data_IF_887320486126
#
_entry.id   IF_887320486126
#
_cell.length_a   1.000
_cell.length_b   1.000
_cell.length_c   1.000
_cell.angle_alpha   90.00
_cell.angle_beta   90.00
_cell.angle_gamma   90.00
#
_symmetry.space_group_name_H-M   'P 1'
#
loop_
_entity.id
_entity.type
_entity.pdbx_description
1 polymer ?
#
# COMPACT_ATOMS: atom_id res chain seq x y z
N UNK A 1 10.99 -20.46 -13.25
CA UNK A 1 10.90 -20.43 -12.14
C UNK A 1 12.44 -21.61 -11.31
N UNK A 2 13.09 -21.15 -10.64
CA UNK A 2 14.48 -21.96 -9.71
C UNK A 2 13.28 -22.66 -8.83
N UNK A 3 13.27 -24.24 -9.38
CA UNK A 3 12.34 -25.13 -8.22
C UNK A 3 12.99 -24.98 -6.64
N UNK A 4 14.31 -24.58 -6.16
CA UNK A 4 14.79 -24.29 -5.13
C UNK A 4 14.19 -23.31 -4.44
N UNK A 5 13.45 -22.53 -4.99
CA UNK A 5 12.40 -21.25 -4.72
C UNK A 5 11.39 -22.05 -4.18
N UNK A 6 10.85 -22.83 -4.48
CA UNK A 6 9.71 -24.06 -3.98
C UNK A 6 9.89 -25.02 -2.12
N UNK A 7 11.91 -25.07 -2.32
CA UNK A 7 12.04 -25.45 -1.18
C UNK A 7 11.87 -24.76 0.16
N UNK A 8 11.90 -23.66 0.17
CA UNK A 8 12.66 -22.50 1.41
C UNK A 8 11.68 -22.80 1.93
N UNK A 9 10.32 -23.52 2.02
CA UNK A 9 9.35 -23.54 3.03
C UNK A 9 8.50 -22.66 3.19
N UNK A 10 8.85 -21.48 2.26
CA UNK A 10 7.96 -20.06 2.38
C UNK A 10 6.37 -20.65 1.96
N UNK A 11 5.24 -19.61 2.20
CA UNK A 11 4.14 -19.37 0.97
C UNK A 11 4.53 -19.26 -0.17
N UNK A 12 3.65 -19.90 -0.98
CA UNK A 12 3.68 -19.31 -2.37
C UNK A 12 2.22 -19.61 -3.37
N UNK A 13 1.45 -18.38 -3.68
CA UNK A 13 0.90 -18.77 -4.75
C UNK A 13 1.47 -18.31 -6.42
N UNK A 14 0.77 -18.79 -6.61
CA UNK A 14 1.13 -19.09 -8.28
C UNK A 14 -0.36 -18.34 -9.08
N UNK A 15 -0.19 -17.19 -9.73
CA UNK A 15 -1.02 -16.45 -10.38
C UNK A 15 -0.54 -16.51 -12.02
N UNK A 16 -1.97 -17.36 -12.71
CA UNK A 16 -1.61 -17.77 -13.99
C UNK A 16 -0.27 -18.33 -14.64
N UNK A 17 0.34 -17.46 -15.50
CA UNK A 17 1.45 -18.12 -15.83
C UNK A 17 2.84 -18.57 -14.57
N UNK A 18 2.16 -17.74 -13.30
CA UNK A 18 2.79 -18.45 -12.06
C UNK A 18 2.67 -19.69 -11.81
N UNK A 19 1.50 -19.55 -11.91
CA UNK A 19 0.44 -21.37 -11.20
C UNK A 19 0.95 -22.17 -12.36
N UNK A 20 1.19 -21.83 -13.52
CA UNK A 20 1.96 -22.77 -14.78
C UNK A 20 3.18 -23.10 -14.16
N UNK A 21 4.14 -21.92 -13.82
CA UNK A 21 5.60 -22.37 -13.53
C UNK A 21 5.72 -23.26 -12.77
N UNK A 22 5.20 -22.86 -11.50
CA UNK A 22 4.97 -23.54 -10.22
C UNK A 22 4.15 -24.49 -10.48
N UNK A 23 3.20 -25.35 -11.68
CA UNK A 23 3.46 -26.48 -11.34
C UNK A 23 4.22 -27.44 -12.21
N UNK A 24 5.14 -26.94 -13.27
CA UNK A 24 5.75 -27.62 -14.14
C UNK A 24 6.94 -27.82 -13.23
N UNK A 25 7.51 -26.81 -12.52
CA UNK A 25 8.65 -27.14 -11.37
C UNK A 25 8.49 -28.06 -10.65
N UNK A 26 6.87 -28.26 -10.15
CA UNK A 26 6.67 -29.14 -9.20
C UNK A 26 6.38 -31.03 -9.68
N UNK A 27 6.67 -30.83 -10.66
CA UNK A 27 6.34 -32.26 -11.78
C UNK A 27 4.70 -32.22 -12.60
N UNK A 28 3.88 -31.54 -12.25
CA UNK A 28 2.53 -31.34 -13.22
C UNK A 28 2.79 -31.05 -14.19
N UNK A 29 1.55 -30.87 -15.16
CA UNK A 29 1.37 -30.78 -16.51
C UNK A 29 1.01 -29.24 -17.40
N UNK A 30 1.20 -28.48 -17.84
CA UNK A 30 0.92 -27.45 -18.78
C UNK A 30 1.10 -27.85 -20.05
N UNK A 31 -0.19 -28.05 -20.45
CA UNK A 31 -0.24 -28.27 -22.12
C UNK A 31 -1.17 -26.87 -22.76
N UNK A 32 -1.36 -27.13 -24.17
CA UNK A 32 -2.25 -26.69 -25.14
C UNK A 32 -3.63 -27.83 -24.77
N UNK A 33 -4.70 -27.07 -24.06
CA UNK A 33 -5.80 -27.48 -24.09
C UNK A 33 -6.77 -27.75 -25.42
N UNK A 34 -6.58 -26.88 -26.43
CA UNK A 34 -7.37 -26.58 -27.52
C UNK A 34 -8.68 -25.38 -27.33
N UNK A 35 -8.84 -25.14 -26.07
CA UNK A 35 -9.32 -24.15 -25.29
C UNK A 35 -9.00 -23.08 -25.01
N UNK A 36 -8.80 -21.76 -25.63
CA UNK A 36 -8.50 -20.77 -25.13
C UNK A 36 -9.32 -19.57 -24.21
N UNK A 37 -8.90 -19.01 -22.87
CA UNK A 37 -9.52 -18.45 -22.15
C UNK A 37 -9.10 -16.95 -21.86
N UNK A 38 -10.08 -16.24 -22.54
CA UNK A 38 -9.81 -14.44 -22.18
C UNK A 38 -11.18 -14.00 -22.37
N UNK A 39 -10.84 -13.06 -20.80
CA UNK A 39 -11.99 -12.78 -21.11
C UNK A 39 -12.95 -13.27 -19.01
N UNK A 40 -13.90 -12.58 -19.01
CA UNK A 40 -15.13 -13.45 -17.79
C UNK A 40 -15.17 -14.79 -18.51
N UNK A 41 -15.21 -15.58 -17.52
CA UNK A 41 -15.47 -17.17 -17.93
C UNK A 41 -15.95 -17.88 -16.80
N UNK A 42 -16.77 -18.74 -16.84
CA UNK A 42 -17.17 -19.62 -15.47
C UNK A 42 -16.14 -20.12 -15.01
N UNK A 43 -15.96 -20.74 -13.68
CA UNK A 43 -15.27 -21.34 -13.00
C UNK A 43 -16.07 -22.34 -12.32
N UNK A 44 -15.50 -23.59 -12.35
CA UNK A 44 -16.45 -24.66 -11.65
C UNK A 44 -15.49 -24.87 -10.24
N UNK A 45 -16.24 -24.74 -8.84
CA UNK A 45 -15.46 -25.21 -7.90
C UNK A 45 -15.89 -26.67 -7.80
N UNK A 46 -14.83 -27.44 -7.71
CA UNK A 46 -14.86 -29.22 -7.79
C UNK A 46 -14.55 -29.15 -5.93
N UNK A 47 -13.32 -29.34 -5.54
CA UNK A 47 -13.81 -28.83 -3.81
C UNK A 47 -13.23 -27.57 -3.44
N UNK A 48 -13.69 -27.00 -2.45
CA UNK A 48 -13.54 -25.43 -2.00
C UNK A 48 -12.66 -24.92 -1.32
N UNK A 49 -11.75 -26.27 -1.07
CA UNK A 49 -11.01 -26.50 -0.37
C UNK A 49 -10.64 -25.03 1.35
N UNK A 50 -9.68 -24.50 0.94
CA UNK A 50 -9.70 -23.29 1.50
C UNK A 50 -9.61 -21.59 0.71
N UNK A 51 -9.17 -21.81 -0.35
CA UNK A 51 -9.21 -20.56 -1.31
C UNK A 51 -11.03 -20.42 -1.35
N UNK A 52 -11.59 -21.58 -2.00
CA UNK A 52 -13.26 -21.09 -2.26
C UNK A 52 -14.03 -21.52 -1.37
N UNK A 53 -13.67 -21.52 -0.02
CA UNK A 53 -14.79 -21.87 1.43
C UNK A 53 -15.79 -21.20 0.76
N UNK A 54 -17.01 -21.49 1.03
CA UNK A 54 -17.90 -20.37 1.04
C UNK A 54 -18.29 -20.10 -0.35
N UNK A 55 -17.59 -20.12 -0.90
CA UNK A 55 -18.14 -19.48 -2.29
C UNK A 55 -18.93 -19.81 -3.47
N UNK A 56 -20.08 -19.91 -4.31
CA UNK A 56 -20.94 -20.51 -5.20
C UNK A 56 -19.83 -21.41 -5.59
N UNK A 57 -20.77 -22.89 -6.01
CA UNK A 57 -19.92 -23.68 -6.76
C UNK A 57 -19.69 -22.91 -8.23
N UNK A 58 -20.68 -22.32 -8.69
CA UNK A 58 -19.65 -21.71 -9.89
C UNK A 58 -19.90 -20.49 -9.80
N UNK A 59 -18.82 -19.20 -10.38
CA UNK A 59 -19.08 -18.04 -10.35
C UNK A 59 -18.13 -17.55 -11.57
N UNK A 60 -17.98 -16.20 -11.84
CA UNK A 60 -17.28 -15.64 -12.91
C UNK A 60 -15.72 -15.22 -12.25
N UNK A 61 -15.21 -15.42 -13.31
CA UNK A 61 -13.55 -14.93 -12.80
C UNK A 61 -12.93 -14.50 -14.30
N UNK A 62 -11.83 -13.92 -14.10
CA UNK A 62 -11.00 -13.27 -15.33
C UNK A 62 -9.91 -14.29 -15.81
N UNK A 63 -10.04 -14.50 -17.24
CA UNK A 63 -9.16 -15.70 -17.60
C UNK A 63 -7.99 -14.88 -18.42
N UNK A 64 -6.73 -15.28 -19.26
CA UNK A 64 -5.95 -14.50 -19.81
C UNK A 64 -5.05 -15.57 -20.18
N UNK A 65 -5.30 -16.77 -20.85
CA UNK A 65 -4.01 -17.81 -21.27
C UNK A 65 -4.99 -18.31 -22.36
N UNK A 66 -3.65 -19.05 -22.97
CA UNK A 66 -3.70 -20.29 -24.18
C UNK A 66 -4.05 -21.71 -23.34
N UNK A 67 -2.10 -21.41 -22.61
CA UNK A 67 -2.03 -23.17 -22.18
C UNK A 67 -2.82 -22.80 -21.00
N UNK A 68 -2.67 -24.33 -20.25
CA UNK A 68 -3.86 -24.38 -19.36
C UNK A 68 -2.86 -25.43 -18.15
N UNK A 69 -2.82 -25.78 -17.21
CA UNK A 69 -2.40 -26.98 -16.15
C UNK A 69 -3.57 -27.70 -16.54
N UNK A 70 -2.88 -29.14 -16.88
CA UNK A 70 -3.97 -30.43 -17.14
C UNK A 70 -3.48 -31.47 -16.31
N UNK A 71 -2.55 -31.71 -15.64
CA UNK A 71 -2.31 -32.51 -14.44
C UNK A 71 -1.72 -31.60 -13.33
N UNK A 72 -2.35 -31.42 -11.79
CA UNK A 72 -1.73 -30.49 -10.64
C UNK A 72 -0.34 -31.66 -10.41
N UNK A 73 0.54 -31.42 -9.97
CA UNK A 73 1.38 -31.82 -9.45
C UNK A 73 1.16 -33.00 -7.95
N UNK A 74 1.67 -33.90 -7.60
CA UNK A 74 1.41 -34.49 -6.63
C UNK A 74 1.43 -34.29 -5.45
N UNK A 75 0.11 -34.42 -4.89
CA UNK A 75 0.08 -33.72 -3.59
C UNK A 75 -0.68 -32.68 -3.37
N UNK A 76 -1.08 -31.82 -4.39
CA UNK A 76 -1.61 -30.94 -4.06
C UNK A 76 -3.54 -31.72 -4.46
N UNK A 77 -4.24 -30.83 -3.82
CA UNK A 77 -5.98 -31.04 -4.11
C UNK A 77 -5.71 -29.83 -5.66
N UNK A 78 -6.78 -30.64 -7.13
CA UNK A 78 -7.81 -29.62 -7.35
C UNK A 78 -8.81 -29.35 -6.79
N UNK A 79 -8.58 -27.46 -7.16
CA UNK A 79 -9.85 -26.85 -6.22
C UNK A 79 -11.16 -26.68 -7.17
N UNK A 80 -10.69 -26.10 -8.40
CA UNK A 80 -11.73 -25.93 -9.18
C UNK A 80 -11.15 -25.85 -11.03
N UNK A 81 -12.47 -25.92 -12.06
CA UNK A 81 -11.66 -26.36 -13.27
C UNK A 81 -12.87 -25.43 -14.17
N UNK A 82 -12.67 -24.99 -15.05
CA UNK A 82 -13.33 -24.48 -16.58
C UNK A 82 -12.91 -24.93 -17.88
N UNK A 83 -13.68 -24.42 -19.20
CA UNK A 83 -14.15 -24.72 -19.47
C UNK A 83 -12.74 -25.11 -20.42
N UNK A 84 -11.83 -24.57 -20.14
CA UNK A 84 -10.48 -23.98 -21.15
C UNK A 84 -9.27 -25.29 -20.09
N UNK A 85 -9.25 -24.92 -18.61
CA UNK A 85 -8.42 -25.06 -17.79
C UNK A 85 -9.30 -26.21 -16.84
N UNK A 86 -9.02 -27.37 -17.30
CA UNK A 86 -9.35 -28.74 -16.30
C UNK A 86 -8.88 -28.64 -14.90
N UNK A 87 -7.62 -27.89 -14.86
CA UNK A 87 -7.24 -27.67 -13.42
C UNK A 87 -7.31 -25.91 -13.24
N UNK A 88 -8.04 -25.24 -12.88
CA UNK A 88 -8.47 -23.39 -12.93
C UNK A 88 -7.72 -23.59 -11.78
N UNK A 89 -7.71 -24.27 -10.38
CA UNK A 89 -7.22 -24.08 -9.20
C UNK A 89 -6.57 -25.61 -8.55
N UNK A 90 -5.93 -25.28 -7.99
CA UNK A 90 -5.32 -26.19 -6.30
C UNK A 90 -4.42 -25.54 -5.34
N UNK A 91 -4.10 -26.32 -4.56
CA UNK A 91 -3.66 -25.78 -2.94
C UNK A 91 -3.08 -27.25 -2.48
N UNK A 92 -1.90 -26.98 -1.59
CA UNK A 92 -1.54 -27.84 -0.93
C UNK A 92 -1.41 -27.25 0.39
N UNK A 93 -1.85 -27.61 1.20
CA UNK A 93 -2.31 -26.66 2.96
C UNK A 93 -0.42 -27.09 3.76
N UNK A 94 0.16 -28.53 3.24
CA UNK A 94 1.23 -29.26 3.76
C UNK A 94 1.94 -28.07 3.73
N UNK A 95 2.64 -27.91 2.55
CA UNK A 95 3.59 -27.09 1.52
C UNK A 95 3.38 -25.70 1.66
N UNK A 96 2.10 -25.16 2.43
CA UNK A 96 1.34 -23.49 2.61
C UNK A 96 1.18 -23.28 0.54
N UNK A 97 1.14 -24.14 -0.51
CA UNK A 97 1.37 -23.45 -1.60
C UNK A 97 -0.27 -23.51 -2.14
N UNK A 98 -0.65 -22.58 -3.17
CA UNK A 98 -1.88 -22.69 -3.34
C UNK A 98 -1.44 -22.03 -5.08
N UNK A 99 -2.26 -22.15 -5.97
CA UNK A 99 -1.99 -21.42 -7.33
C UNK A 99 -3.70 -21.69 -7.88
N UNK A 100 -3.99 -20.62 -9.34
CA UNK A 100 -4.94 -20.38 -9.84
C UNK A 100 -4.95 -19.74 -11.18
N UNK A 101 -5.49 -20.59 -12.10
CA UNK A 101 -5.06 -20.03 -13.54
C UNK A 101 -5.66 -18.76 -13.68
N UNK A 102 -7.03 -18.41 -12.94
CA UNK A 102 -7.19 -16.69 -13.48
C UNK A 102 -6.65 -16.04 -12.74
N UNK A 103 -6.75 -14.58 -13.19
CA UNK A 103 -6.41 -13.25 -12.62
C UNK A 103 -7.40 -12.57 -10.87
N UNK A 104 -7.32 -13.11 -10.02
CA UNK A 104 -8.10 -12.81 -8.85
C UNK A 104 -7.71 -11.51 -8.28
N UNK A 105 -6.70 -10.66 -9.14
CA UNK A 105 -6.00 -9.39 -8.45
C UNK A 105 -6.50 -8.15 -9.78
N UNK A 106 -7.57 -8.86 -10.42
CA UNK A 106 -8.58 -7.71 -11.37
C UNK A 106 -9.39 -7.25 -10.97
N UNK A 107 -10.51 -6.58 -10.84
CA UNK A 107 -12.09 -6.47 -10.53
C UNK A 107 -12.75 -7.27 -11.08
N UNK A 108 -12.63 -7.89 -12.06
CA UNK A 108 -13.49 -8.40 -13.35
C UNK A 108 -13.61 -9.72 -12.46
N UNK A 109 -12.85 -10.16 -11.64
CA UNK A 109 -12.88 -11.42 -10.65
C UNK A 109 -13.65 -11.55 -9.22
N UNK A 110 -14.89 -11.18 -9.28
CA UNK A 110 -15.64 -10.71 -7.91
C UNK A 110 -15.24 -11.02 -6.70
N UNK A 111 -14.84 -12.39 -6.32
CA UNK A 111 -14.34 -12.85 -5.67
C UNK A 111 -13.20 -12.97 -5.37
N UNK A 112 -12.03 -12.20 -6.01
CA UNK A 112 -10.51 -11.65 -6.55
C UNK A 112 -9.92 -11.87 -4.90
N UNK A 113 -10.67 -10.73 -4.50
CA UNK A 113 -9.60 -10.33 -2.85
C UNK A 113 -10.42 -11.01 -2.18
N UNK A 114 -11.25 -11.62 -1.39
CA UNK A 114 -11.65 -13.06 -1.18
C UNK A 114 -10.22 -13.99 -0.65
N UNK A 115 -10.62 -14.47 -2.07
CA UNK A 115 -9.34 -15.57 -2.34
C UNK A 115 -8.48 -15.16 -2.00
N UNK A 116 -7.77 -13.98 -2.24
CA UNK A 116 -6.04 -13.81 -2.22
C UNK A 116 -6.16 -13.42 -0.24
N UNK A 117 -7.04 -12.69 0.21
CA UNK A 117 -7.05 -12.45 1.57
C UNK A 117 -6.98 -13.96 2.40
N UNK A 118 -7.48 -14.98 2.09
CA UNK A 118 -7.64 -15.99 2.59
C UNK A 118 -6.28 -16.85 2.29
N UNK A 119 -6.09 -16.27 1.00
CA UNK A 119 -4.52 -17.68 0.65
C UNK A 119 -3.16 -16.91 1.66
N UNK A 120 -3.74 -15.54 2.24
CA UNK A 120 -2.90 -14.96 3.22
C UNK A 120 -2.61 -15.18 4.39
N UNK A 121 -3.95 -15.11 5.34
CA UNK A 121 -4.40 -15.46 6.56
C UNK A 121 -4.48 -16.64 6.59
N UNK A 122 -5.15 -17.84 5.94
CA UNK A 122 -4.97 -18.76 6.17
C UNK A 122 -4.22 -19.98 5.68
N UNK A 123 -3.75 -20.04 4.65
CA UNK A 123 -2.39 -20.61 4.13
C UNK A 123 -0.87 -20.14 4.56
N UNK A 124 -0.66 -18.69 4.51
CA UNK A 124 0.30 -18.39 5.08
C UNK A 124 0.26 -17.86 6.51
N UNK A 125 -0.78 -17.76 6.77
CA UNK A 125 -0.64 -17.99 8.50
C UNK A 125 -0.27 -16.38 7.94
N UNK A 126 -0.50 -15.33 7.95
CA UNK A 126 -0.03 -14.11 8.19
C UNK A 126 -1.26 -13.11 8.92
N UNK A 127 -0.88 -12.41 9.64
CA UNK A 127 -1.86 -11.62 10.57
C UNK A 127 -2.29 -10.31 10.05
N UNK A 128 -3.35 -9.95 10.59
CA UNK A 128 -3.50 -8.89 9.37
C UNK A 128 -3.02 -7.55 10.53
N UNK A 129 -2.14 -7.43 10.87
CA UNK A 129 -1.33 -6.46 11.34
C UNK A 129 -1.38 -4.94 10.90
N UNK A 130 -1.12 -5.22 10.00
CA UNK A 130 -0.59 -3.72 9.16
C UNK A 130 -2.18 -2.87 8.98
N UNK A 131 -2.46 -1.68 10.00
CA UNK A 131 -3.92 -1.04 9.61
C UNK A 131 -3.02 0.14 9.87
N UNK A 132 -4.07 1.28 9.41
CA UNK A 132 -3.28 2.82 9.55
C UNK A 132 -3.38 3.23 11.15
N UNK A 133 -3.80 2.57 11.84
CA UNK A 133 -3.60 2.58 13.26
C UNK A 133 -2.08 2.25 13.76
N UNK A 134 -2.26 0.95 13.34
CA UNK A 134 -0.78 0.34 13.96
C UNK A 134 0.49 1.15 12.90
N UNK A 135 0.42 1.25 11.73
CA UNK A 135 0.96 2.56 11.07
C UNK A 135 1.60 3.96 11.66
N UNK A 136 0.83 4.34 12.24
CA UNK A 136 0.73 5.77 13.06
C UNK A 136 1.67 4.87 14.64
N UNK A 137 1.23 4.00 14.93
CA UNK A 137 1.96 3.56 16.06
C UNK A 137 3.39 3.46 15.96
N UNK A 138 3.59 2.38 14.82
CA UNK A 138 5.24 2.26 14.00
C UNK A 138 6.05 3.74 13.88
N UNK A 139 5.14 4.81 13.51
CA UNK A 139 5.82 5.93 12.93
C UNK A 139 6.31 6.74 14.15
N UNK A 140 5.34 6.47 15.19
CA UNK A 140 5.54 7.30 16.27
C UNK A 140 7.04 6.88 16.89
N UNK A 141 6.97 5.35 16.97
CA UNK A 141 8.44 4.70 17.51
C UNK A 141 9.62 5.07 16.95
N UNK A 142 9.46 5.50 15.90
CA UNK A 142 10.36 5.06 14.93
C UNK A 142 10.96 6.74 15.20
N UNK A 143 10.24 8.04 15.10
CA UNK A 143 10.03 9.33 15.60
C UNK A 143 10.55 9.33 16.96
N UNK A 144 9.99 8.60 17.95
CA UNK A 144 10.99 8.42 19.47
C UNK A 144 12.66 7.97 19.35
N UNK A 145 13.07 6.94 18.75
CA UNK A 145 14.10 6.54 18.58
C UNK A 145 15.12 7.29 17.63
N UNK A 146 14.40 8.08 16.47
CA UNK A 146 15.46 9.05 15.81
C UNK A 146 15.47 10.38 16.77
N UNK A 147 14.59 10.38 17.20
CA UNK A 147 15.16 12.16 18.19
C UNK A 147 15.36 11.83 19.39
N UNK A 148 15.82 10.60 19.98
CA UNK A 148 15.89 10.38 21.13
C UNK A 148 15.58 11.37 22.35
N UNK A 149 15.49 10.81 23.79
CA UNK A 149 15.31 11.63 25.09
C UNK A 149 15.07 12.93 25.24
N UNK A 150 16.15 14.08 24.41
CA UNK A 150 16.62 15.00 25.15
C UNK A 150 16.29 16.05 23.59
N UNK A 151 16.58 15.36 22.42
CA UNK A 151 16.33 16.26 21.35
C UNK A 151 15.22 16.67 21.25
N UNK A 152 15.13 18.41 20.54
CA UNK A 152 14.49 18.84 20.25
C UNK A 152 13.91 18.95 18.48
N UNK A 153 12.21 19.05 18.02
CA UNK A 153 12.03 19.10 16.88
C UNK A 153 11.50 20.13 16.31
N UNK A 154 11.73 20.71 15.07
CA UNK A 154 10.83 21.29 14.57
C UNK A 154 9.91 20.90 13.29
N UNK A 155 8.99 21.17 13.10
CA UNK A 155 7.96 21.15 11.86
C UNK A 155 7.61 22.76 10.96
N UNK A 156 7.84 22.48 10.07
CA UNK A 156 6.77 23.35 9.53
C UNK A 156 5.63 22.88 8.57
N UNK A 157 4.28 23.87 8.95
CA UNK A 157 3.00 23.83 8.59
C UNK A 157 2.99 24.36 7.38
N UNK A 158 2.37 23.97 6.31
CA UNK A 158 2.44 24.45 4.91
C UNK A 158 0.51 25.01 5.03
N UNK A 159 -0.71 24.57 6.20
CA UNK A 159 -1.32 24.56 5.90
C UNK A 159 -2.47 23.36 5.15
N UNK A 160 -1.33 22.20 4.49
CA UNK A 160 -2.03 21.31 3.95
C UNK A 160 -1.92 20.12 5.21
N UNK A 161 -2.51 18.69 4.34
CA UNK A 161 -2.95 17.69 5.11
C UNK A 161 -1.43 16.88 5.41
N UNK A 162 -0.87 16.46 4.87
CA UNK A 162 0.65 16.09 4.50
C UNK A 162 1.57 16.32 5.96
N UNK A 163 1.73 18.23 6.11
CA UNK A 163 2.17 18.30 7.08
C UNK A 163 1.51 18.36 8.60
N UNK A 164 0.03 18.56 8.47
CA UNK A 164 -0.26 18.14 9.89
C UNK A 164 -0.76 17.12 10.07
N UNK A 165 -0.72 16.07 9.60
CA UNK A 165 -0.52 14.52 9.99
C UNK A 165 1.13 14.37 10.52
N UNK A 166 2.04 14.69 9.49
CA UNK A 166 3.26 14.48 10.34
C UNK A 166 3.86 15.39 11.71
N UNK A 167 3.33 16.58 11.66
CA UNK A 167 3.29 17.19 12.84
C UNK A 167 2.79 16.54 13.98
N UNK A 168 1.56 16.00 14.09
CA UNK A 168 0.35 15.61 14.36
C UNK A 168 1.42 14.00 15.09
N UNK A 169 2.08 13.26 14.30
CA UNK A 169 2.81 12.44 14.66
C UNK A 169 3.92 12.50 15.41
N UNK A 170 4.74 13.61 15.27
CA UNK A 170 6.03 13.74 15.77
C UNK A 170 5.49 14.41 17.34
N UNK A 171 4.50 15.54 17.24
CA UNK A 171 3.78 15.68 18.76
C UNK A 171 3.23 14.33 19.66
N UNK A 172 2.48 13.30 19.14
CA UNK A 172 2.45 12.21 19.47
C UNK A 172 3.54 11.31 20.33
N UNK A 173 4.45 11.48 19.55
CA UNK A 173 6.23 10.61 19.77
C UNK A 173 6.55 11.71 20.67
N UNK A 174 7.13 12.90 20.59
CA UNK A 174 7.91 13.83 21.71
C UNK A 174 7.30 14.57 22.49
N UNK A 175 5.86 15.28 22.27
CA UNK A 175 5.11 16.48 23.21
C UNK A 175 5.81 17.21 22.81
N UNK A 176 5.93 18.55 24.16
CA UNK A 176 6.67 19.44 24.14
C UNK A 176 7.69 19.60 23.52
N UNK A 177 8.14 18.64 23.09
CA UNK A 177 9.91 18.92 22.55
C UNK A 177 9.51 19.05 20.93
N UNK A 178 8.56 18.96 20.37
CA UNK A 178 8.34 19.74 18.97
C UNK A 178 7.34 21.57 19.35
N UNK A 179 8.48 22.33 18.01
CA UNK A 179 7.99 23.21 18.01
C UNK A 179 7.23 23.27 16.37
N UNK A 180 6.04 23.64 16.38
CA UNK A 180 5.56 23.85 14.98
C UNK A 180 5.67 25.03 14.35
N UNK A 181 6.47 25.53 13.20
CA UNK A 181 6.46 26.80 12.59
C UNK A 181 5.32 27.11 11.19
N UNK A 182 4.40 28.06 11.63
CA UNK A 182 3.68 28.42 10.20
C UNK A 182 4.24 29.98 9.53
N UNK A 183 4.23 29.99 8.46
CA UNK A 183 4.87 31.13 7.65
C UNK A 183 3.80 31.69 6.42
N UNK A 184 3.39 32.41 7.38
CA UNK A 184 2.04 33.45 6.69
C UNK A 184 3.13 34.42 5.39
N UNK A 185 3.26 33.93 4.23
CA UNK A 185 4.05 34.30 3.31
C UNK A 185 3.09 35.66 2.42
N UNK A 186 2.01 35.87 2.71
CA UNK A 186 1.15 36.30 1.90
C UNK A 186 0.42 36.05 0.59
N UNK A 187 0.37 34.54 0.43
CA UNK A 187 0.00 33.88 -0.17
C UNK A 187 -1.00 33.02 -0.39
N UNK A 188 -1.73 32.93 1.31
CA UNK A 188 -2.41 32.11 2.06
C UNK A 188 -3.96 32.19 1.32
N UNK A 189 -4.59 31.19 1.19
CA UNK A 189 -5.88 31.37 0.98
C UNK A 189 -6.32 31.68 2.29
N UNK A 190 -7.82 32.63 1.96
CA UNK A 190 -8.56 33.63 2.90
C UNK A 190 -8.94 32.53 3.83
N UNK A 191 -8.58 32.71 5.28
CA UNK A 191 -8.77 32.02 6.38
C UNK A 191 -7.82 31.19 6.93
N UNK A 192 -6.93 30.91 6.21
CA UNK A 192 -6.45 29.74 6.23
C UNK A 192 -4.92 29.63 7.45
N UNK A 193 -4.71 30.92 7.83
CA UNK A 193 -4.15 31.58 8.81
C UNK A 193 -4.61 31.15 10.32
N UNK A 194 -5.81 31.40 10.08
CA UNK A 194 -6.74 31.38 11.50
C UNK A 194 -7.09 30.07 11.67
N UNK A 195 -7.31 29.14 10.65
CA UNK A 195 -7.74 27.69 10.55
C UNK A 195 -6.36 27.03 11.55
N UNK A 196 -5.46 27.24 10.74
CA UNK A 196 -4.21 26.35 10.93
C UNK A 196 -3.69 26.97 12.66
N UNK A 197 -3.92 28.05 12.99
CA UNK A 197 -3.97 28.34 14.25
C UNK A 197 -4.93 27.53 15.27
N UNK A 198 -6.13 27.69 15.17
CA UNK A 198 -7.18 27.80 16.20
C UNK A 198 -7.39 25.79 15.92
N UNK A 199 -7.64 25.31 14.61
CA UNK A 199 -7.98 24.18 14.57
C UNK A 199 -6.66 22.85 14.62
N UNK A 200 -5.31 23.19 14.01
CA UNK A 200 -4.66 22.58 14.06
C UNK A 200 -3.90 22.47 16.13
N UNK A 201 -3.69 23.79 16.19
CA UNK A 201 -3.04 23.72 18.33
C UNK A 201 -4.53 22.60 18.82
N UNK A 202 -5.91 23.20 18.67
CA UNK A 202 -6.71 22.50 18.99
C UNK A 202 -6.73 21.13 19.03
N UNK A 203 -6.55 20.61 17.78
CA UNK A 203 -6.85 18.93 17.76
C UNK A 203 -5.22 18.50 18.35
N UNK A 204 -4.16 18.76 18.62
CA UNK A 204 -2.65 18.24 18.62
C UNK A 204 -2.05 19.01 19.83
N UNK A 205 -2.43 20.13 20.37
CA UNK A 205 -2.18 20.58 21.40
C UNK A 205 -0.37 20.99 21.26
N UNK A 206 0.44 20.57 20.39
CA UNK A 206 1.49 21.51 19.16
C UNK A 206 1.35 23.49 19.80
N UNK A 207 3.07 22.89 20.41
CA UNK A 207 3.28 24.48 20.06
C UNK A 207 3.60 24.92 18.83
N UNK A 208 2.62 26.50 18.44
CA UNK A 208 2.77 26.62 17.16
C UNK A 208 3.53 28.02 17.03
N UNK A 209 4.49 28.68 16.20
CA UNK A 209 5.22 29.65 16.52
C UNK A 209 4.60 30.36 15.17
N UNK A 210 3.71 31.76 14.68
CA UNK A 210 3.35 31.81 13.36
C UNK A 210 4.34 32.95 13.38
N UNK A 211 5.25 33.13 12.05
CA UNK A 211 5.75 33.96 11.66
C UNK A 211 4.79 35.05 10.62
N UNK A 212 5.04 35.99 10.54
CA UNK A 212 4.68 36.79 9.32
C UNK A 212 5.99 37.47 8.41
N UNK A 213 6.01 37.01 7.37
CA UNK A 213 6.73 36.77 6.44
C UNK A 213 6.25 37.20 4.75
N UNK A 214 5.39 38.57 4.87
CA UNK A 214 4.43 38.64 4.35
C UNK A 214 5.66 39.73 3.21
N UNK A 215 6.02 40.88 3.98
CA UNK A 215 6.88 41.27 2.79
C UNK A 215 8.15 41.09 2.23
N UNK A 216 8.48 40.03 2.91
CA UNK A 216 9.96 39.41 2.49
C UNK A 216 9.66 38.80 1.31
N UNK A 217 8.61 37.85 1.64
CA UNK A 217 8.29 36.85 0.46
C UNK A 217 7.71 37.24 -0.59
N UNK A 218 6.72 38.74 -0.70
CA UNK A 218 6.13 39.46 -1.59
C UNK A 218 7.05 40.06 -2.10
N UNK A 219 8.61 40.98 -1.56
CA UNK A 219 9.43 41.39 -2.27
C UNK A 219 10.46 40.83 -3.23
N UNK A 220 10.58 39.05 -3.10
CA UNK A 220 11.26 38.41 -3.70
C UNK A 220 10.81 38.36 -4.81
N UNK A 221 9.39 38.11 -4.79
CA UNK A 221 8.29 37.89 -6.00
C UNK A 221 8.44 38.95 -6.97
N UNK A 222 8.55 40.41 -6.79
CA UNK A 222 8.37 41.53 -7.47
C UNK A 222 9.23 41.34 -8.75
N UNK A 223 8.35 41.47 -9.94
CA UNK A 223 9.02 42.01 -11.06
C UNK A 223 9.57 40.50 -11.54
N UNK A 224 9.16 39.07 -10.82
CA UNK A 224 9.81 37.72 -11.11
C UNK A 224 8.42 36.79 -11.86
N UNK A 225 8.32 36.84 -12.93
CA UNK A 225 7.15 36.22 -13.88
C UNK A 225 7.17 34.48 -14.50
N UNK A 226 8.32 34.38 -14.49
CA UNK A 226 9.00 33.02 -14.54
C UNK A 226 8.63 31.99 -13.37
N UNK A 227 7.75 30.96 -13.76
CA UNK A 227 6.86 29.87 -12.59
C UNK A 227 8.33 29.27 -11.63
N UNK A 228 9.01 29.09 -12.42
CA UNK A 228 9.86 27.74 -12.30
C UNK A 228 10.78 29.19 -10.97
N UNK A 229 11.46 30.54 -11.94
CA UNK A 229 12.12 31.08 -10.74
C UNK A 229 11.43 31.55 -9.52
N UNK A 230 9.77 31.86 -9.46
CA UNK A 230 9.18 32.04 -8.42
C UNK A 230 8.92 31.11 -7.54
N UNK A 231 8.95 29.64 -7.90
CA UNK A 231 9.14 28.00 -7.01
C UNK A 231 10.34 28.49 -6.15
N UNK A 232 11.97 28.64 -6.88
CA UNK A 232 13.01 28.65 -6.21
C UNK A 232 13.20 29.90 -5.09
N UNK A 233 12.11 30.68 -5.50
CA UNK A 233 12.67 32.14 -4.62
C UNK A 233 11.79 32.07 -3.35
N UNK A 234 10.19 30.98 -3.38
CA UNK A 234 9.60 30.90 -2.11
C UNK A 234 10.46 29.94 -1.65
N UNK A 235 10.82 28.69 -2.04
CA UNK A 235 11.42 27.70 -1.45
C UNK A 235 13.26 28.25 -0.82
N UNK A 236 13.55 29.03 -1.26
CA UNK A 236 14.63 29.64 -0.45
C UNK A 236 14.18 30.54 0.42
N UNK A 237 13.30 31.78 0.43
CA UNK A 237 13.25 31.97 1.00
C UNK A 237 11.99 31.24 2.90
N UNK A 238 11.18 30.42 2.27
CA UNK A 238 10.99 29.50 3.62
C UNK A 238 11.98 28.95 4.23
N UNK A 239 13.18 28.22 3.78
CA UNK A 239 14.24 27.75 4.88
C UNK A 239 14.71 29.33 5.63
N UNK A 240 14.69 30.49 4.98
CA UNK A 240 15.43 31.52 5.83
C UNK A 240 14.68 31.89 6.98
N UNK A 241 12.99 31.60 6.46
CA UNK A 241 11.69 32.10 7.71
C UNK A 241 12.25 31.12 8.36
N UNK A 242 12.87 29.76 8.67
CA UNK A 242 12.74 28.93 9.46
C UNK A 242 13.75 28.99 10.30
N UNK A 243 14.88 29.41 9.68
CA UNK A 243 15.73 29.78 10.24
C UNK A 243 16.00 30.87 11.43
N UNK A 244 15.11 32.19 10.86
CA UNK A 244 14.77 33.12 11.48
C UNK A 244 14.13 33.14 12.70
N UNK A 245 12.87 31.56 12.44
CA UNK A 245 12.22 31.46 13.43
C UNK A 245 12.68 30.42 14.73
N UNK A 246 13.58 30.09 14.65
CA UNK A 246 14.22 29.12 15.18
C UNK A 246 15.77 29.58 16.07
N UNK A 247 16.22 30.43 15.26
CA UNK A 247 17.33 31.20 16.15
C UNK A 247 17.24 32.03 17.43
#
# INVERSE_FOLDING_TARGET
LQSELLDLGIPVFGICYGFQAMTHALGGTVANTGNREYGRTDLTVIDPGVLHAGLETTHKVWMSHGDAVSAAPEGFTVTASSAGAPVAAFECAARRMAGVQYHPEVLHSPHGQEILVRFLTEIAGLEQNWTPANIADELIETVREQVGDTSRAICGLSGGVDSAVAAALVQRAIGDRLTCVFVDHGLLRAGEREQVQTDFVKATGAKLVTVDEREAFLSKLAGVTDPEAKRKAIGNEFIRSFERAVG
#
